data_IF_077333983997
#
_entry.id   IF_077333983997
#
_cell.length_a   1.000
_cell.length_b   1.000
_cell.length_c   1.000
_cell.angle_alpha   90.00
_cell.angle_beta   90.00
_cell.angle_gamma   90.00
#
_symmetry.space_group_name_H-M   'P 1'
#
loop_
_entity.id
_entity.type
_entity.pdbx_description
1 polymer ?
#
# COMPACT_ATOMS: atom_id res chain seq x y z
N UNK A 1 -5.07 10.31 -5.01
CA UNK A 1 -6.24 9.63 -4.31
C UNK A 1 -7.12 8.37 -4.66
N UNK A 2 -6.36 7.03 -3.74
CA UNK A 2 -6.81 5.99 -4.41
C UNK A 2 -7.64 5.65 -3.06
N UNK A 3 -9.23 5.31 -3.52
CA UNK A 3 -10.01 4.59 -2.76
C UNK A 3 -9.99 3.22 -2.41
N UNK A 4 -9.62 2.64 -1.25
CA UNK A 4 -9.61 1.05 -1.16
C UNK A 4 -10.90 0.08 -1.59
N UNK A 5 -12.26 1.13 -1.06
CA UNK A 5 -13.05 0.48 -1.51
C UNK A 5 -13.88 1.64 -3.16
N UNK A 6 -12.45 2.12 -3.63
CA UNK A 6 -13.46 2.80 -4.93
C UNK A 6 -13.82 4.17 -4.42
N UNK A 7 -14.86 5.16 -5.52
CA UNK A 7 -15.01 6.30 -5.32
C UNK A 7 -16.41 6.00 -5.43
N UNK A 8 -17.13 7.14 -5.00
CA UNK A 8 -18.44 7.40 -5.01
C UNK A 8 -18.93 8.31 -6.55
N UNK A 9 -20.05 7.92 -6.80
CA UNK A 9 -20.38 8.45 -8.12
C UNK A 9 -21.26 9.67 -8.06
N UNK A 10 -21.25 10.64 -8.96
CA UNK A 10 -22.65 11.55 -8.98
C UNK A 10 -23.77 10.62 -9.41
N UNK A 11 -24.93 11.46 -9.72
CA UNK A 11 -26.20 11.18 -10.00
C UNK A 11 -26.06 10.56 -11.77
N UNK A 12 -24.92 11.40 -12.81
CA UNK A 12 -24.65 10.59 -13.93
C UNK A 12 -23.63 9.98 -14.27
N UNK A 13 -23.17 9.06 -12.80
CA UNK A 13 -22.31 7.68 -12.87
C UNK A 13 -20.60 8.56 -12.87
N UNK A 14 -20.32 9.22 -12.56
CA UNK A 14 -18.89 10.26 -12.42
C UNK A 14 -18.01 10.04 -11.23
N UNK A 15 -17.36 9.42 -11.56
CA UNK A 15 -16.37 8.93 -10.21
C UNK A 15 -15.81 10.59 -9.56
N UNK A 16 -16.34 11.09 -8.38
CA UNK A 16 -16.47 11.78 -7.53
C UNK A 16 -15.03 11.66 -7.04
N UNK A 17 -14.49 12.89 -6.12
CA UNK A 17 -13.71 12.89 -5.52
C UNK A 17 -13.97 12.71 -3.84
N UNK A 18 -14.37 11.95 -3.84
CA UNK A 18 -15.20 10.84 -2.28
C UNK A 18 -14.52 9.51 -2.41
N UNK A 19 -14.37 9.64 -1.23
CA UNK A 19 -13.90 7.53 -1.02
C UNK A 19 -15.39 7.15 -0.37
N UNK A 20 -15.48 5.95 -0.89
CA UNK A 20 -16.66 5.06 -0.04
C UNK A 20 -16.30 4.72 1.32
N UNK A 21 -16.84 4.94 2.32
CA UNK A 21 -16.53 4.67 3.60
C UNK A 21 -17.25 3.61 4.01
N UNK A 22 -16.54 2.43 4.23
CA UNK A 22 -16.94 1.51 4.47
C UNK A 22 -17.06 0.95 6.37
N UNK A 23 -18.44 0.50 6.75
CA UNK A 23 -18.44 -0.02 7.37
C UNK A 23 -17.63 -1.03 8.02
N UNK A 24 -16.54 -1.37 9.67
CA UNK A 24 -15.41 -2.10 9.80
C UNK A 24 -16.51 -3.29 10.17
N UNK A 25 -16.91 -4.04 9.39
CA UNK A 25 -18.09 -5.07 9.76
C UNK A 25 -17.19 -6.16 9.99
N UNK A 26 -16.89 -6.58 11.25
CA UNK A 26 -16.34 -8.09 12.05
C UNK A 26 -17.03 -9.48 11.07
N UNK A 27 -16.98 -9.81 10.04
CA UNK A 27 -17.63 -11.25 9.24
C UNK A 27 -16.82 -12.23 10.40
N UNK A 28 -17.99 -13.62 11.35
CA UNK A 28 -17.79 -14.22 12.04
C UNK A 28 -17.21 -15.31 10.82
N UNK A 29 -17.26 -15.24 9.31
CA UNK A 29 -16.89 -16.43 9.07
C UNK A 29 -15.56 -16.29 8.06
N UNK A 30 -15.26 -17.50 7.71
CA UNK A 30 -13.72 -17.33 6.53
C UNK A 30 -14.60 -17.48 5.14
N UNK A 31 -14.44 -16.51 3.68
CA UNK A 31 -14.47 -17.01 2.43
C UNK A 31 -13.36 -17.45 1.93
N UNK A 32 -13.20 -18.50 1.42
CA UNK A 32 -12.27 -19.06 0.53
C UNK A 32 -11.89 -18.18 -0.30
N UNK A 33 -12.89 -17.65 -1.04
CA UNK A 33 -12.35 -16.08 -2.58
C UNK A 33 -12.43 -14.73 -1.70
N UNK A 34 -12.37 -14.44 -0.61
CA UNK A 34 -13.03 -13.02 -0.27
C UNK A 34 -14.56 -12.83 -0.29
N UNK A 35 -14.83 -12.23 0.30
CA UNK A 35 -16.35 -10.77 0.24
C UNK A 35 -17.20 -10.67 -0.61
N UNK A 36 -18.10 -10.67 -0.70
CA UNK A 36 -18.74 -10.06 -2.21
C UNK A 36 -18.82 -8.43 -1.45
N UNK A 37 -18.76 -7.89 -2.63
CA UNK A 37 -18.45 -6.01 -2.06
C UNK A 37 -20.05 -5.37 -2.71
N UNK A 38 -20.25 -4.81 -1.76
CA UNK A 38 -21.31 -3.98 -2.80
C UNK A 38 -21.11 -2.67 -3.07
N UNK A 39 -22.25 -1.57 -3.65
CA UNK A 39 -22.21 -0.50 -4.85
C UNK A 39 -21.34 0.33 -4.50
N UNK A 40 -20.51 0.10 -3.55
CA UNK A 40 -19.81 1.02 -3.07
C UNK A 40 -18.59 0.29 -2.47
N UNK A 41 -17.88 -0.57 -3.29
CA UNK A 41 -16.94 -1.31 -2.80
C UNK A 41 -16.91 -2.41 -1.69
N UNK A 42 -17.89 -2.03 -0.90
CA UNK A 42 -17.53 -2.33 1.04
C UNK A 42 -17.66 -3.84 1.27
N UNK A 43 -17.19 -4.47 1.88
CA UNK A 43 -17.72 -5.74 2.11
C UNK A 43 -18.52 -6.25 3.09
N UNK A 44 -19.40 -7.06 2.04
CA UNK A 44 -20.21 -7.65 2.70
C UNK A 44 -20.36 -9.02 3.44
N UNK A 45 -21.00 -9.47 4.49
CA UNK A 45 -20.50 -11.03 5.16
C UNK A 45 -21.59 -11.93 4.71
N UNK A 46 -20.99 -12.06 2.67
CA UNK A 46 -21.31 -13.36 2.36
C UNK A 46 -20.20 -13.42 1.50
N UNK A 47 -19.70 -14.54 1.00
CA UNK A 47 -18.73 -14.94 0.41
C UNK A 47 -18.51 -14.78 -1.48
N UNK A 48 -18.03 -14.48 -2.01
CA UNK A 48 -17.76 -14.42 -3.20
C UNK A 48 -17.65 -16.21 -3.80
N UNK A 49 -18.98 -16.13 -4.61
CA UNK A 49 -18.94 -17.44 -5.65
C UNK A 49 -18.10 -17.77 -6.88
N UNK A 50 -17.61 -18.29 -6.58
CA UNK A 50 -16.47 -18.46 -8.38
C UNK A 50 -16.97 -19.74 -9.01
N UNK A 51 -17.45 -18.97 -10.30
CA UNK A 51 -18.08 -20.05 -11.16
C UNK A 51 -16.65 -21.47 -11.06
N UNK A 52 -16.99 -22.48 -11.76
CA UNK A 52 -15.66 -23.79 -11.77
C UNK A 52 -15.40 -23.61 -12.77
N UNK A 53 -13.72 -23.05 -12.78
CA UNK A 53 -13.21 -22.46 -13.90
C UNK A 53 -12.35 -23.40 -14.06
N UNK A 54 -12.75 -24.65 -15.25
CA UNK A 54 -11.80 -25.91 -15.85
C UNK A 54 -10.22 -25.41 -16.42
N UNK A 55 -9.49 -24.78 -16.18
CA UNK A 55 -8.52 -24.52 -17.03
C UNK A 55 -7.57 -25.76 -17.84
N UNK A 56 -7.31 -25.14 -19.39
CA UNK A 56 -7.15 -26.36 -19.68
C UNK A 56 -5.42 -26.83 -19.65
N UNK A 57 -4.76 -25.32 -19.93
CA UNK A 57 -3.59 -25.07 -19.19
C UNK A 57 -2.90 -25.44 -17.58
N UNK A 58 -1.80 -25.79 -17.68
CA UNK A 58 -0.82 -25.86 -16.10
C UNK A 58 -0.24 -24.72 -16.29
N UNK A 59 -0.62 -23.76 -14.75
CA UNK A 59 0.79 -23.13 -14.35
C UNK A 59 1.42 -23.42 -13.46
N UNK A 60 2.86 -23.28 -13.73
CA UNK A 60 4.01 -23.69 -12.46
C UNK A 60 3.66 -22.44 -11.22
N UNK A 61 3.31 -20.98 -11.20
CA UNK A 61 3.38 -20.00 -10.48
C UNK A 61 1.81 -19.88 -10.13
N UNK A 62 0.65 -20.77 -10.54
CA UNK A 62 -0.65 -20.80 -10.30
C UNK A 62 -1.49 -19.88 -11.40
N UNK A 63 -2.63 -19.72 -10.94
CA UNK A 63 -3.70 -19.14 -11.30
C UNK A 63 -3.40 -17.24 -11.33
N UNK A 64 -3.75 -16.72 -11.95
CA UNK A 64 -4.09 -14.76 -11.93
C UNK A 64 -5.69 -14.89 -11.26
N UNK A 65 -5.67 -14.17 -10.15
CA UNK A 65 -7.18 -13.60 -10.19
C UNK A 65 -7.64 -12.82 -10.77
N UNK A 66 -9.14 -12.70 -10.74
CA UNK A 66 -9.99 -11.34 -10.90
C UNK A 66 -10.33 -10.72 -9.74
N UNK A 67 -10.89 -9.68 -9.76
CA UNK A 67 -11.24 -8.64 -8.90
C UNK A 67 -12.03 -8.94 -7.52
N UNK A 68 -12.62 -10.17 -8.31
CA UNK A 68 -13.28 -10.80 -6.75
C UNK A 68 -12.33 -11.67 -6.70
N UNK A 69 -11.52 -11.91 -6.81
CA UNK A 69 -10.19 -13.35 -5.84
C UNK A 69 -10.88 -14.45 -6.75
N UNK A 70 -11.56 -14.66 -7.87
CA UNK A 70 -11.22 -15.79 -8.39
C UNK A 70 -10.31 -15.96 -9.94
N UNK A 71 -10.42 -17.80 -9.52
CA UNK A 71 -8.80 -17.68 -10.71
C UNK A 71 -9.91 -17.87 -12.19
N UNK A 72 -8.36 -16.99 -12.79
CA UNK A 72 -8.50 -16.74 -14.23
C UNK A 72 -7.74 -17.92 -14.82
N UNK A 73 -7.79 -18.24 -16.06
CA UNK A 73 -6.90 -19.27 -16.77
C UNK A 73 -6.06 -18.05 -17.29
N UNK A 74 -5.20 -17.45 -16.65
CA UNK A 74 -3.71 -16.67 -16.86
C UNK A 74 -2.60 -17.39 -15.87
N UNK A 75 -1.59 -17.46 -16.13
CA UNK A 75 -0.64 -18.13 -15.25
C UNK A 75 -0.36 -16.65 -14.76
N UNK A 76 0.59 -17.16 -13.90
CA UNK A 76 1.39 -15.79 -12.73
C UNK A 76 2.26 -16.40 -13.69
N UNK A 77 3.14 -15.03 -13.69
CA UNK A 77 4.55 -14.77 -14.22
C UNK A 77 5.68 -15.49 -12.87
N UNK A 78 5.35 -15.12 -12.13
CA UNK A 78 5.70 -14.87 -10.94
C UNK A 78 5.48 -15.68 -9.64
N UNK A 79 6.50 -15.97 -8.83
CA UNK A 79 5.84 -17.29 -7.80
C UNK A 79 5.90 -16.30 -6.90
N UNK A 80 4.93 -16.22 -6.16
CA UNK A 80 4.62 -16.08 -4.56
C UNK A 80 5.49 -16.07 -3.74
N UNK A 81 6.90 -15.61 -3.42
CA UNK A 81 8.13 -15.97 -3.06
C UNK A 81 7.75 -15.13 -1.59
N UNK A 82 7.78 -15.88 -0.01
CA UNK A 82 7.72 -15.21 0.91
C UNK A 82 8.95 -14.79 1.14
N UNK A 83 9.93 -14.29 0.95
CA UNK A 83 11.36 -13.82 1.25
C UNK A 83 11.25 -13.65 3.37
N UNK A 84 12.06 -14.13 3.79
CA UNK A 84 12.06 -14.50 5.10
C UNK A 84 12.95 -13.23 5.70
N UNK A 85 13.58 -12.61 5.02
CA UNK A 85 14.77 -10.99 5.41
C UNK A 85 13.62 -9.44 5.06
N UNK A 86 14.34 -8.83 5.21
CA UNK A 86 13.72 -7.21 5.11
C UNK A 86 14.84 -6.89 4.24
N UNK A 87 14.68 -5.99 3.25
CA UNK A 87 15.31 -5.18 2.75
C UNK A 87 15.63 -3.93 2.92
N UNK A 88 16.07 -2.93 3.08
CA UNK A 88 15.74 -1.54 3.33
C UNK A 88 15.52 -0.61 2.09
N UNK A 89 16.05 -1.37 1.11
CA UNK A 89 16.12 -0.55 -0.38
C UNK A 89 15.08 -1.58 -1.32
N UNK A 90 14.16 -2.49 -1.02
CA UNK A 90 13.60 -3.28 -1.83
C UNK A 90 14.56 -4.87 -2.37
N UNK A 91 13.58 -5.60 -2.51
CA UNK A 91 14.08 -6.67 -3.25
C UNK A 91 14.86 -6.93 -4.70
N UNK A 92 15.72 -7.17 -5.04
CA UNK A 92 16.03 -7.78 -6.49
C UNK A 92 15.13 -7.92 -7.13
N UNK A 93 14.38 -7.49 -8.69
CA UNK A 93 14.47 -8.20 -9.43
C UNK A 93 14.81 -9.53 -10.72
N UNK A 94 13.83 -10.09 -11.16
CA UNK A 94 14.53 -11.04 -12.11
C UNK A 94 14.46 -10.03 -13.51
N UNK A 95 14.27 -11.06 -14.83
CA UNK A 95 14.95 -10.67 -15.75
C UNK A 95 12.88 -10.50 -16.54
N UNK A 96 12.58 -10.91 -15.62
CA UNK A 96 10.83 -11.29 -15.32
C UNK A 96 10.01 -10.22 -15.02
N UNK A 97 10.88 -9.67 -14.35
CA UNK A 97 10.25 -8.38 -12.73
C UNK A 97 9.99 -9.20 -11.77
N UNK A 98 10.49 -9.91 -11.74
CA UNK A 98 9.58 -11.44 -10.34
C UNK A 98 10.96 -11.36 -9.35
N UNK A 99 10.22 -10.59 -8.46
CA UNK A 99 11.04 -9.97 -6.85
C UNK A 99 12.14 -11.56 -6.73
N UNK A 100 13.49 -11.50 -6.45
CA UNK A 100 13.72 -12.85 -5.31
C UNK A 100 14.38 -12.04 -3.97
N UNK A 101 14.88 -13.45 -3.46
CA UNK A 101 15.02 -12.86 -2.24
C UNK A 101 16.19 -12.47 -1.83
N UNK A 102 16.92 -11.18 -2.50
CA UNK A 102 18.27 -10.52 -2.55
C UNK A 102 17.67 -9.53 -2.78
N UNK A 103 18.81 -8.41 -1.82
CA UNK A 103 18.66 -6.80 -1.67
C UNK A 103 19.31 -6.57 -2.77
N UNK A 104 18.55 -5.21 -3.01
CA UNK A 104 19.16 -4.13 -3.73
C UNK A 104 20.57 -3.59 -2.75
N UNK A 105 21.62 -2.84 -3.12
CA UNK A 105 22.38 -2.86 -2.78
C UNK A 105 22.75 -1.19 -3.26
N UNK A 106 23.14 -0.29 -2.29
CA UNK A 106 22.69 1.25 -3.04
C UNK A 106 24.48 1.52 -2.90
N UNK A 107 25.14 2.37 -3.60
CA UNK A 107 26.52 2.92 -3.45
C UNK A 107 26.26 3.54 -2.10
N UNK A 108 26.89 4.24 -1.74
CA UNK A 108 27.40 5.49 -0.80
C UNK A 108 27.76 6.71 -1.66
N UNK A 109 26.28 7.09 -1.98
CA UNK A 109 26.11 8.57 -2.81
C UNK A 109 25.80 9.68 -1.57
N UNK A 110 26.97 10.08 -1.23
CA UNK A 110 26.88 11.47 -0.07
C UNK A 110 26.58 12.70 -1.62
N UNK A 111 24.89 12.81 -1.16
CA UNK A 111 24.42 14.07 -1.75
C UNK A 111 24.61 15.76 -0.87
N UNK A 112 25.23 16.33 -1.46
CA UNK A 112 25.25 17.86 -0.91
C UNK A 112 23.93 17.99 -0.67
N UNK A 113 22.73 18.26 -1.36
CA UNK A 113 21.59 19.00 -1.11
C UNK A 113 20.65 18.51 -0.24
N UNK A 114 19.90 19.50 -0.06
CA UNK A 114 18.98 18.99 0.93
C UNK A 114 17.46 19.10 0.18
N UNK A 115 16.70 17.86 -0.01
CA UNK A 115 14.93 17.79 -0.71
C UNK A 115 14.34 17.87 0.29
N UNK A 116 13.36 18.84 0.39
CA UNK A 116 12.84 18.94 1.54
C UNK A 116 11.44 18.04 1.45
N UNK A 117 11.41 17.03 -0.14
CA UNK A 117 10.30 16.20 -0.42
C UNK A 117 10.72 14.90 -0.54
N UNK A 118 12.48 14.61 0.28
CA UNK A 118 12.96 13.18 -0.44
C UNK A 118 13.83 13.20 -1.69
N UNK A 119 14.78 12.67 -1.60
CA UNK A 119 15.62 12.31 -2.74
C UNK A 119 14.71 11.41 -3.87
N UNK A 120 15.02 11.72 -5.52
CA UNK A 120 14.83 10.89 -6.02
C UNK A 120 15.25 8.97 -5.97
N UNK A 121 14.62 8.27 -5.88
CA UNK A 121 15.34 6.84 -6.31
C UNK A 121 15.40 6.33 -7.96
N UNK A 122 16.62 5.43 -7.81
CA UNK A 122 16.95 5.14 -9.20
C UNK A 122 15.78 3.65 -9.04
N UNK A 123 15.79 2.87 -10.14
CA UNK A 123 15.04 1.39 -10.66
C UNK A 123 15.72 0.47 -9.38
N UNK A 124 16.59 0.42 -8.98
CA UNK A 124 16.97 -0.28 -7.67
C UNK A 124 17.09 0.34 -6.01
N UNK A 125 15.98 1.15 -6.40
CA UNK A 125 15.24 1.95 -4.58
C UNK A 125 16.37 2.63 -4.21
N UNK A 126 17.53 3.17 -4.63
CA UNK A 126 18.47 3.72 -4.62
C UNK A 126 18.36 5.33 -4.75
N UNK A 127 19.13 5.93 -3.58
CA UNK A 127 18.73 7.09 -3.78
C UNK A 127 19.73 7.97 -4.65
N UNK A 128 19.35 8.99 -5.35
CA UNK A 128 19.94 9.92 -6.13
C UNK A 128 19.91 11.44 -6.29
N UNK A 129 21.38 11.78 -6.58
CA UNK A 129 21.51 13.68 -5.85
C UNK A 129 20.82 14.22 -6.91
N UNK A 130 19.20 14.27 -6.95
CA UNK A 130 18.06 14.44 -7.46
C UNK A 130 16.75 14.78 -6.47
N UNK A 131 15.91 15.87 -6.25
CA UNK A 131 15.33 16.00 -5.52
C UNK A 131 13.82 15.62 -6.10
N UNK A 132 12.75 14.59 -5.03
CA UNK A 132 11.60 14.52 -6.04
C UNK A 132 11.09 16.55 -5.82
N UNK A 133 10.13 16.07 -7.08
CA UNK A 133 9.48 17.93 -7.25
C UNK A 133 7.70 17.97 -7.61
N UNK A 134 7.75 18.57 -5.91
CA UNK A 134 6.41 18.26 -5.86
C UNK A 134 5.47 19.61 -6.16
N UNK A 135 4.16 19.34 -6.47
CA UNK A 135 3.76 20.30 -6.85
C UNK A 135 3.12 21.02 -5.73
N UNK A 136 2.99 22.02 -5.87
CA UNK A 136 2.55 23.12 -4.03
C UNK A 136 1.05 22.80 -4.28
N UNK A 137 0.60 21.69 -3.73
CA UNK A 137 -0.43 21.47 -3.36
C UNK A 137 -0.91 21.88 -1.88
N UNK A 138 -2.19 23.04 -2.03
CA UNK A 138 -2.62 23.60 -0.90
C UNK A 138 -3.65 22.65 -0.11
N UNK A 139 -3.42 21.41 0.25
CA UNK A 139 -4.56 20.84 1.13
C UNK A 139 -4.94 21.90 1.95
N UNK A 140 -6.82 21.54 1.65
CA UNK A 140 -7.67 22.70 2.43
C UNK A 140 -7.92 22.27 3.75
N UNK A 141 -7.50 20.62 4.52
CA UNK A 141 -7.89 19.86 5.70
C UNK A 141 -7.06 19.61 6.43
N UNK A 142 -7.12 19.92 7.59
CA UNK A 142 -6.11 19.66 8.80
C UNK A 142 -6.09 17.89 9.30
N UNK A 143 -4.58 17.45 8.64
CA UNK A 143 -4.49 16.58 9.48
C UNK A 143 -3.60 15.67 11.19
N UNK A 144 -4.59 15.45 11.71
CA UNK A 144 -3.54 15.43 13.56
C UNK A 144 -2.24 14.17 12.71
N UNK A 145 -2.16 13.55 12.26
CA UNK A 145 -1.11 12.66 12.14
C UNK A 145 -0.09 12.92 10.83
N UNK A 146 -0.47 14.09 10.51
CA UNK A 146 0.02 14.75 9.02
C UNK A 146 -0.48 14.01 7.72
N UNK A 147 -0.03 14.46 6.14
CA UNK A 147 -0.55 13.83 5.04
C UNK A 147 0.44 12.64 4.92
N UNK A 148 -0.93 11.76 3.89
CA UNK A 148 0.18 10.88 3.74
C UNK A 148 0.84 11.22 2.07
N UNK A 149 2.02 10.43 1.84
CA UNK A 149 2.94 11.24 0.68
C UNK A 149 2.71 9.62 -0.36
N UNK A 150 3.09 10.44 -1.55
CA UNK A 150 3.26 9.34 -2.95
C UNK A 150 4.71 8.99 -2.79
N UNK A 151 4.87 8.01 -4.05
CA UNK A 151 5.80 7.26 -4.33
C UNK A 151 7.06 8.01 -4.51
N UNK A 152 6.84 9.37 -4.99
CA UNK A 152 8.18 10.86 -4.36
C UNK A 152 8.13 11.30 -3.30
N UNK A 153 7.68 10.78 -2.22
CA UNK A 153 7.50 11.81 -0.89
C UNK A 153 6.66 13.03 -0.97
N UNK A 154 5.90 13.12 -1.77
CA UNK A 154 5.16 14.45 -2.05
C UNK A 154 4.02 14.02 -1.18
N UNK A 155 3.90 15.13 -0.29
CA UNK A 155 2.49 15.34 0.36
C UNK A 155 1.26 15.26 -0.47
N UNK A 156 0.25 14.19 -0.03
CA UNK A 156 -1.14 13.87 -0.99
C UNK A 156 -1.99 14.45 0.22
N UNK A 157 -3.15 14.95 -0.53
CA UNK A 157 -4.29 15.75 0.37
C UNK A 157 -5.08 15.00 1.30
N UNK A 158 -4.78 13.57 1.87
CA UNK A 158 -5.17 12.46 2.45
C UNK A 158 -4.43 12.27 3.68
N UNK A 159 -4.83 12.21 4.90
CA UNK A 159 -4.15 12.41 6.32
C UNK A 159 -3.74 10.76 6.79
N UNK A 160 -3.01 10.52 7.80
CA UNK A 160 -1.99 9.21 7.78
C UNK A 160 -3.11 9.43 8.78
N UNK A 161 -3.34 7.14 8.76
CA UNK A 161 -4.75 6.90 9.54
C UNK A 161 -4.02 5.93 10.69
N UNK A 162 -3.67 6.47 11.50
CA UNK A 162 -2.77 5.65 12.67
C UNK A 162 -3.55 4.86 13.39
N UNK A 163 -3.39 3.42 13.77
CA UNK A 163 -3.56 2.59 14.44
C UNK A 163 -3.77 2.92 15.86
N UNK A 164 -4.78 2.40 16.77
CA UNK A 164 -4.86 2.76 18.29
C UNK A 164 -3.65 1.85 18.47
N UNK A 165 -2.75 2.35 18.85
CA UNK A 165 -2.00 1.67 19.57
C UNK A 165 -1.75 1.80 21.17
N UNK A 166 -1.89 1.35 21.92
CA UNK A 166 -1.94 1.07 23.68
C UNK A 166 -0.77 0.82 23.79
N UNK A 167 0.71 1.52 24.26
CA UNK A 167 1.85 1.17 25.02
C UNK A 167 1.98 0.96 26.12
N UNK A 168 2.10 -0.07 26.76
CA UNK A 168 2.46 -0.60 28.04
C UNK A 168 3.55 0.35 28.80
N UNK A 169 3.95 0.81 28.21
CA UNK A 169 4.95 2.06 28.73
C UNK A 169 4.84 3.61 29.18
N UNK A 170 5.17 4.47 30.22
CA UNK A 170 5.36 5.74 30.06
C UNK A 170 6.12 6.04 29.49
N UNK A 171 6.39 7.09 28.40
CA UNK A 171 7.62 8.09 28.34
C UNK A 171 7.25 9.25 28.54
N UNK A 172 8.31 10.22 29.65
CA UNK A 172 8.39 11.28 29.73
C UNK A 172 8.05 12.30 28.53
N UNK A 173 8.94 12.21 27.78
CA UNK A 173 8.75 13.26 26.40
C UNK A 173 8.15 12.67 25.01
N UNK A 174 6.82 11.84 25.40
CA UNK A 174 6.55 11.22 24.28
C UNK A 174 6.89 9.70 23.98
N UNK A 175 6.39 9.37 22.81
CA UNK A 175 6.70 8.40 21.68
C UNK A 175 7.29 8.85 20.69
N UNK A 176 8.19 8.11 19.77
CA UNK A 176 8.78 7.70 18.99
C UNK A 176 7.80 8.26 17.39
N UNK A 177 7.63 8.47 16.46
CA UNK A 177 6.74 8.22 15.35
C UNK A 177 7.48 7.48 14.04
N UNK A 178 6.72 6.36 13.65
CA UNK A 178 7.65 5.92 12.45
C UNK A 178 7.32 7.06 11.15
N UNK A 179 7.30 6.36 10.28
CA UNK A 179 7.72 6.98 8.96
C UNK A 179 6.32 8.06 8.29
N UNK A 180 5.17 7.44 9.06
CA UNK A 180 3.88 7.85 8.19
C UNK A 180 3.49 8.67 10.00
N UNK A 181 3.95 9.37 10.88
CA UNK A 181 4.03 10.20 11.99
C UNK A 181 3.12 9.11 13.08
N UNK A 182 3.13 8.25 12.73
CA UNK A 182 2.06 7.31 13.51
C UNK A 182 3.18 7.08 14.79
N UNK A 183 2.66 7.14 16.33
CA UNK A 183 3.16 7.03 17.57
C UNK A 183 3.50 4.94 17.70
N UNK A 184 4.66 4.86 17.73
CA UNK A 184 5.84 3.47 18.12
C UNK A 184 5.30 3.07 19.27
N UNK A 185 5.60 2.22 20.51
CA UNK A 185 5.84 2.04 21.75
C UNK A 185 7.10 1.73 21.74
N UNK A 186 8.03 3.44 21.19
CA UNK A 186 9.60 3.54 21.87
C UNK A 186 9.37 5.06 22.28
N UNK A 187 9.95 5.26 23.76
CA UNK A 187 10.82 6.70 24.08
C UNK A 187 10.99 7.71 23.19
N UNK A 188 10.53 8.63 22.60
CA UNK A 188 12.01 9.86 22.40
C UNK A 188 13.45 9.59 23.57
N UNK A 189 14.51 10.02 23.26
CA UNK A 189 15.37 9.83 23.98
C UNK A 189 15.84 11.15 24.91
#
# INVERSE_FOLDING_TARGET
MFCEHGFKLDDNGCKICECNVCSKQQCRMFCEHGFKVDEHGCEICECNTCPEVMCTMFCEHGFKLDDNGCEICECNVCSKQQCRMFCEHGFKVDEHGCEICECNTCPEVMCTMFCEHGSKLDDNGCEICECNVCSEQQCRMFCEHGFKVDENGCEICECNTCPEVMCTMFCEHGFKLDDNGCEICECNS
#
